data_IF_119020869083
#
_entry.id   IF_119020869083
#
_cell.length_a   1.000
_cell.length_b   1.000
_cell.length_c   1.000
_cell.angle_alpha   90.00
_cell.angle_beta   90.00
_cell.angle_gamma   90.00
#
_symmetry.space_group_name_H-M   'P 1'
#
loop_
_entity.id
_entity.type
_entity.pdbx_description
1 polymer ?
#
# COMPACT_ATOMS: atom_id res chain seq x y z
N UNK A 1 50.54 12.77 -3.22
CA UNK A 1 50.50 12.22 -4.20
C UNK A 1 49.64 10.86 -4.26
N UNK A 2 50.84 9.83 -3.83
CA UNK A 2 49.89 8.60 -3.66
C UNK A 2 49.35 8.00 -2.95
N UNK A 3 49.78 8.82 -1.47
CA UNK A 3 48.48 8.71 -0.10
C UNK A 3 47.06 9.53 -0.39
N UNK A 4 47.19 10.52 -1.21
CA UNK A 4 45.88 11.27 -1.34
C UNK A 4 44.99 10.57 -2.51
N UNK A 5 45.47 9.97 -3.34
CA UNK A 5 45.10 8.71 -4.39
C UNK A 5 44.06 7.97 -3.24
N UNK A 6 45.08 7.53 -2.68
CA UNK A 6 45.05 5.75 -2.16
C UNK A 6 43.85 6.70 -0.94
N UNK A 7 43.41 7.49 -0.32
CA UNK A 7 42.57 8.06 0.97
C UNK A 7 41.20 8.77 -0.59
N UNK A 8 41.51 9.17 -1.43
CA UNK A 8 40.30 9.35 -2.16
C UNK A 8 39.11 7.72 -2.90
N UNK A 9 40.24 7.31 -3.78
CA UNK A 9 40.19 6.00 -3.75
C UNK A 9 39.41 5.38 -3.22
N UNK A 10 39.86 5.15 -1.43
CA UNK A 10 38.98 4.69 -0.32
C UNK A 10 37.51 5.09 -0.17
N UNK A 11 37.67 6.16 0.05
CA UNK A 11 36.42 7.25 -0.30
C UNK A 11 35.37 7.17 -0.84
N UNK A 12 35.73 7.02 -2.39
CA UNK A 12 34.73 6.88 -3.26
C UNK A 12 34.50 5.33 -3.04
N UNK A 13 35.36 4.63 -2.86
CA UNK A 13 34.46 2.96 -2.65
C UNK A 13 33.71 2.85 -1.51
N UNK A 14 34.35 3.57 -0.43
CA UNK A 14 32.77 3.80 0.53
C UNK A 14 31.67 4.25 0.48
N UNK A 15 31.71 5.56 -0.83
CA UNK A 15 30.54 5.99 -1.16
C UNK A 15 29.84 5.20 -1.91
N UNK A 16 30.50 4.17 -2.81
CA UNK A 16 30.10 3.35 -4.01
C UNK A 16 29.04 2.31 -3.24
N UNK A 17 29.85 1.68 -2.07
CA UNK A 17 28.85 0.57 -1.30
C UNK A 17 28.00 0.95 -0.38
N UNK A 18 27.88 2.15 0.37
CA UNK A 18 26.89 2.95 0.48
C UNK A 18 25.71 2.83 -0.16
N UNK A 19 25.79 3.35 -1.96
CA UNK A 19 24.91 3.91 -2.52
C UNK A 19 24.17 2.77 -2.60
N UNK A 20 25.06 1.79 -3.18
CA UNK A 20 24.51 -0.12 -3.94
C UNK A 20 24.06 -0.07 -2.36
N UNK A 21 23.72 -0.23 -0.81
CA UNK A 21 23.52 -1.03 0.16
C UNK A 21 21.93 -0.24 0.15
N UNK A 22 21.95 1.19 -0.24
CA UNK A 22 20.89 2.02 0.00
C UNK A 22 19.98 1.92 -1.39
N UNK A 23 20.68 1.86 -2.34
CA UNK A 23 19.45 1.26 -3.45
C UNK A 23 18.90 -0.02 -3.66
N UNK A 24 19.45 -1.01 -2.91
CA UNK A 24 19.08 -2.03 -2.60
C UNK A 24 17.45 -2.39 -1.36
N UNK A 25 18.10 -1.01 -0.44
CA UNK A 25 17.31 -1.45 0.67
C UNK A 25 15.96 -0.34 -0.39
N UNK A 26 15.92 0.41 -0.76
CA UNK A 26 14.98 1.36 -1.58
C UNK A 26 13.91 0.39 -2.06
N UNK A 27 14.76 -0.84 -2.80
CA UNK A 27 14.50 -1.61 -3.84
C UNK A 27 13.11 -2.88 -3.45
N UNK A 28 13.76 -3.05 -1.78
CA UNK A 28 13.25 -4.08 -1.18
C UNK A 28 11.45 -3.32 -0.53
N UNK A 29 11.96 -1.95 -0.05
CA UNK A 29 10.37 -1.22 0.68
C UNK A 29 9.28 -1.18 -0.81
N UNK A 30 9.96 -0.76 -1.94
CA UNK A 30 9.11 -0.68 -2.95
C UNK A 30 8.47 -2.09 -2.89
N UNK A 31 8.65 -2.95 -3.22
CA UNK A 31 8.38 -4.56 -3.09
C UNK A 31 7.23 -4.55 -2.20
N UNK A 32 8.07 -4.59 -1.08
CA UNK A 32 7.18 -4.52 -0.08
C UNK A 32 5.85 -3.65 0.34
N UNK A 33 6.05 -2.51 -0.38
CA UNK A 33 4.71 -1.62 -0.15
C UNK A 33 3.79 -2.01 -1.53
N UNK A 34 4.27 -2.42 -2.38
CA UNK A 34 3.53 -2.83 -3.75
C UNK A 34 2.92 -4.45 -3.36
N UNK A 35 3.42 -5.17 -2.43
CA UNK A 35 3.12 -6.35 -1.84
C UNK A 35 2.06 -5.98 -0.72
N UNK A 36 2.00 -5.26 0.20
CA UNK A 36 1.03 -4.64 0.96
C UNK A 36 -0.06 -4.35 0.55
N UNK A 37 0.02 -3.34 -0.80
CA UNK A 37 -1.58 -2.38 -1.95
C UNK A 37 -1.77 -3.65 -2.33
N UNK A 38 -1.38 -4.91 -3.01
CA UNK A 38 -2.13 -6.24 -3.26
C UNK A 38 -2.72 -7.10 -2.56
N UNK A 39 -2.04 -7.40 -1.35
CA UNK A 39 -2.73 -7.66 0.06
C UNK A 39 -4.11 -6.59 0.03
N UNK A 40 -4.01 -5.38 0.50
CA UNK A 40 -5.00 -4.71 0.40
C UNK A 40 -5.95 -4.97 -0.19
N UNK A 41 -5.48 -4.76 -1.47
CA UNK A 41 -6.82 -5.17 -2.77
C UNK A 41 -7.29 -6.45 -2.85
N UNK A 42 -6.82 -7.52 -2.07
CA UNK A 42 -7.09 -9.06 -2.35
C UNK A 42 -7.75 -9.26 -0.57
N UNK A 43 -7.68 -8.76 0.16
CA UNK A 43 -8.83 -8.74 1.41
C UNK A 43 -9.46 -8.17 1.23
N UNK A 44 -10.28 -6.36 0.38
CA UNK A 44 -11.09 -6.16 -0.35
C UNK A 44 -12.21 -7.00 -1.26
N UNK A 45 -11.51 -7.25 -1.86
CA UNK A 45 -12.11 -8.35 -3.10
C UNK A 45 -12.98 -9.95 -2.28
N UNK A 46 -12.22 -10.19 -1.26
CA UNK A 46 -12.46 -11.36 -0.60
C UNK A 46 -13.92 -11.08 0.51
N UNK A 47 -13.90 -9.41 0.68
CA UNK A 47 -15.02 -9.06 1.19
C UNK A 47 -15.84 -9.05 0.59
N UNK A 48 -15.95 -8.75 -0.86
CA UNK A 48 -16.87 -8.29 -1.83
C UNK A 48 -17.45 -9.60 -1.99
N UNK A 49 -16.83 -10.60 -2.58
CA UNK A 49 -17.00 -12.05 -2.30
C UNK A 49 -17.82 -12.27 -1.58
N UNK A 50 -17.28 -12.56 -0.32
CA UNK A 50 -18.32 -12.87 1.04
C UNK A 50 -19.48 -12.09 0.80
N UNK A 51 -19.50 -10.94 0.57
CA UNK A 51 -21.15 -10.30 0.54
C UNK A 51 -21.94 -10.58 -0.93
N UNK A 52 -21.45 -11.23 -2.16
CA UNK A 52 -21.92 -11.50 -2.82
C UNK A 52 -22.47 -13.32 -2.62
N UNK A 53 -22.02 -14.05 -1.93
CA UNK A 53 -22.65 -14.97 -1.51
C UNK A 53 -23.75 -15.07 -0.38
N UNK A 54 -23.29 -13.70 0.67
CA UNK A 54 -24.64 -13.48 1.89
C UNK A 54 -25.69 -13.07 1.06
N UNK A 55 -25.56 -11.85 0.08
CA UNK A 55 -26.95 -11.20 -0.16
C UNK A 55 -26.53 -10.93 -1.77
N UNK A 56 -27.10 -11.94 -2.71
CA UNK A 56 -27.26 -12.05 -3.59
C UNK A 56 -27.61 -10.39 -4.59
N UNK A 57 -28.91 -10.03 -4.17
CA UNK A 57 -29.20 -8.90 -4.46
C UNK A 57 -28.24 -7.75 -4.50
N UNK A 58 -26.53 -7.91 -3.82
CA UNK A 58 -26.04 -6.80 -3.73
C UNK A 58 -24.59 -7.37 -4.78
N UNK A 59 -24.72 -8.55 -5.25
CA UNK A 59 -23.67 -8.99 -6.26
C UNK A 59 -23.04 -7.63 -7.16
N UNK A 60 -24.55 -7.37 -7.70
CA UNK A 60 -24.02 -6.46 -9.41
C UNK A 60 -22.72 -4.78 -8.28
N UNK A 61 -23.15 -4.77 -6.87
CA UNK A 61 -22.26 -3.82 -6.46
C UNK A 61 -21.32 -4.50 -5.33
N UNK A 62 -21.17 -5.80 -5.02
CA UNK A 62 -19.97 -6.35 -4.87
C UNK A 62 -18.87 -6.49 -6.45
N UNK A 63 -19.45 -7.12 -7.32
CA UNK A 63 -18.74 -7.18 -8.87
C UNK A 63 -17.97 -5.85 -9.01
N UNK A 64 -18.95 -4.37 -9.22
CA UNK A 64 -18.29 -3.13 -9.20
C UNK A 64 -17.18 -2.91 -8.60
N UNK A 65 -16.71 -3.18 -7.37
CA UNK A 65 -15.94 -3.06 -6.40
C UNK A 65 -14.85 -3.58 -6.48
N UNK A 66 -15.34 -5.03 -6.57
CA UNK A 66 -13.96 -5.64 -7.16
C UNK A 66 -13.49 -5.46 -8.72
N UNK A 67 -13.96 -4.91 -9.34
CA UNK A 67 -13.51 -4.22 -10.82
C UNK A 67 -12.78 -3.86 -10.93
N UNK A 68 -12.38 -2.93 -10.04
CA UNK A 68 -11.73 -1.59 -9.96
C UNK A 68 -10.78 -1.22 -9.06
N UNK A 69 -9.68 -1.68 -9.68
CA UNK A 69 -7.99 -1.68 -9.65
C UNK A 69 -7.82 -1.13 -8.30
N UNK A 70 -6.87 -1.44 -6.81
CA UNK A 70 -6.39 -0.55 -6.15
C UNK A 70 -5.23 -0.05 -6.42
N UNK A 71 -4.93 1.09 -7.73
CA UNK A 71 -3.97 0.83 -7.64
C UNK A 71 -3.29 2.45 -7.09
N UNK A 72 -2.03 2.31 -6.83
CA UNK A 72 -1.17 3.58 -5.88
C UNK A 72 -1.48 5.23 -6.95
N UNK A 73 -1.86 6.15 -6.13
CA UNK A 73 -1.83 7.39 -6.30
C UNK A 73 -3.66 7.40 -6.99
N UNK A 74 -4.28 6.31 -7.25
CA UNK A 74 -5.51 6.85 -7.81
C UNK A 74 -6.65 5.70 -6.71
N UNK A 75 -6.53 6.41 -5.69
CA UNK A 75 -7.82 5.46 -4.62
C UNK A 75 -9.24 6.06 -4.80
N UNK A 76 -9.17 6.99 -5.25
CA UNK A 76 -10.87 8.02 -5.61
C UNK A 76 -11.76 6.53 -6.24
N UNK A 77 -11.65 6.00 -6.87
CA UNK A 77 -12.40 5.31 -8.00
C UNK A 77 -12.71 3.93 -7.26
N UNK A 78 -11.75 3.65 -6.54
CA UNK A 78 -12.16 2.25 -5.68
C UNK A 78 -12.61 2.45 -4.33
N UNK A 79 -12.29 3.76 -3.69
CA UNK A 79 -12.67 3.54 -2.50
C UNK A 79 -14.23 4.64 -2.80
N UNK A 80 -14.67 5.24 -3.61
CA UNK A 80 -16.19 5.45 -4.33
C UNK A 80 -16.89 4.31 -3.98
N UNK A 81 -16.61 3.37 -4.65
CA UNK A 81 -17.23 1.45 -4.57
C UNK A 81 -17.13 1.12 -3.85
N UNK A 82 -16.65 0.92 -2.79
CA UNK A 82 -16.12 0.49 -1.82
C UNK A 82 -16.67 1.29 -1.01
N UNK A 83 -17.48 2.26 -0.50
CA UNK A 83 -18.44 3.01 -0.40
C UNK A 83 -19.81 2.61 -0.34
N UNK A 84 -20.00 2.75 -1.46
CA UNK A 84 -21.79 2.19 -2.22
C UNK A 84 -21.61 0.79 -1.72
N UNK A 85 -20.47 0.17 -1.56
CA UNK A 85 -21.06 -1.28 -0.86
C UNK A 85 -20.87 -1.45 0.28
N UNK A 86 -20.65 -0.65 1.00
CA UNK A 86 -20.04 -0.41 3.03
C UNK A 86 -21.88 0.05 3.54
N UNK A 87 -22.53 0.96 2.63
CA UNK A 87 -23.48 1.57 2.64
C UNK A 87 -24.60 0.89 2.53
N UNK A 88 -24.62 -0.16 1.48
CA UNK A 88 -25.44 -1.38 1.36
C UNK A 88 -25.43 -2.67 2.02
N UNK A 89 -24.34 -2.88 2.51
CA UNK A 89 -24.32 -3.82 3.59
C UNK A 89 -24.80 -3.49 4.81
N UNK A 90 -24.28 -2.14 5.23
CA UNK A 90 -25.41 -1.39 6.67
C UNK A 90 -26.70 -1.43 6.66
N UNK A 91 -27.24 -1.08 5.39
CA UNK A 91 -28.77 -1.33 5.15
C UNK A 91 -29.09 -2.86 5.12
N UNK A 92 -28.71 -3.52 4.94
CA UNK A 92 -29.12 -4.67 4.45
C UNK A 92 -29.09 -5.69 5.72
N UNK A 93 -27.60 -5.37 6.25
CA UNK A 93 -27.56 -6.62 7.75
C UNK A 93 -27.43 -5.65 8.81
N UNK A 94 -28.31 -5.59 10.06
CA UNK A 94 -28.44 -4.90 11.27
C UNK A 94 -27.70 -5.83 12.06
N UNK A 95 -27.00 -6.72 11.69
CA UNK A 95 -25.92 -7.11 12.48
C UNK A 95 -25.02 -7.97 12.08
N UNK A 96 -24.03 -7.77 11.64
CA UNK A 96 -22.84 -8.20 10.83
C UNK A 96 -22.53 -9.77 11.14
N UNK A 97 -22.74 -10.40 9.98
CA UNK A 97 -22.29 -11.76 9.99
C UNK A 97 -21.19 -12.14 10.24
N UNK A 98 -20.77 -13.45 10.83
CA UNK A 98 -19.26 -13.57 11.19
C UNK A 98 -18.16 -13.43 10.39
N UNK A 99 -18.63 -14.26 9.39
CA UNK A 99 -17.77 -14.48 7.97
C UNK A 99 -17.54 -13.11 7.39
N UNK A 100 -18.45 -12.02 7.74
CA UNK A 100 -18.04 -10.60 7.24
C UNK A 100 -17.37 -9.79 8.17
N UNK A 101 -17.81 -9.84 9.41
CA UNK A 101 -16.94 -9.27 10.68
C UNK A 101 -15.46 -9.70 10.73
N UNK A 102 -15.17 -11.16 10.39
CA UNK A 102 -14.20 -11.71 9.83
C UNK A 102 -13.48 -11.00 8.75
N UNK A 103 -13.83 -10.71 7.41
CA UNK A 103 -13.16 -10.24 6.37
C UNK A 103 -13.10 -8.91 6.53
N UNK A 104 -13.92 -8.03 7.53
CA UNK A 104 -13.69 -6.63 7.94
C UNK A 104 -12.37 -6.05 8.73
N UNK A 105 -12.50 -7.21 10.15
CA UNK A 105 -11.35 -7.23 10.57
C UNK A 105 -10.08 -7.20 9.98
N UNK A 106 -10.26 -8.14 9.30
CA UNK A 106 -8.64 -8.43 8.02
C UNK A 106 -8.24 -6.87 7.46
N UNK A 107 -9.26 -6.38 6.47
CA UNK A 107 -9.30 -5.06 5.57
C UNK A 107 -8.49 -4.07 6.51
N UNK A 108 -8.91 -4.00 7.89
CA UNK A 108 -8.24 -2.99 8.98
C UNK A 108 -6.65 -3.14 9.14
N UNK A 109 -6.55 -4.61 9.56
CA UNK A 109 -5.48 -5.46 9.54
C UNK A 109 -3.84 -5.10 8.42
N UNK A 110 -4.57 -4.93 7.32
CA UNK A 110 -4.42 -5.21 5.58
C UNK A 110 -4.32 -3.39 5.60
N UNK A 111 -4.55 -2.40 5.61
CA UNK A 111 -4.55 -1.43 5.66
C UNK A 111 -3.74 -0.88 6.75
N UNK A 112 -3.64 -1.10 7.99
CA UNK A 112 -2.04 -1.03 8.68
C UNK A 112 -1.07 -1.48 8.46
N UNK A 113 -1.11 -2.68 7.84
CA UNK A 113 0.38 -3.32 7.28
C UNK A 113 0.88 -2.11 6.02
N UNK A 114 0.16 -1.93 4.78
CA UNK A 114 0.13 -0.98 3.96
C UNK A 114 0.62 0.58 4.35
N UNK A 115 -0.07 0.75 5.44
CA UNK A 115 0.17 2.46 5.78
C UNK A 115 1.53 2.33 7.04
N UNK A 116 2.01 1.51 7.71
CA UNK A 116 3.14 0.88 7.83
C UNK A 116 4.36 0.93 6.65
N UNK A 117 3.99 0.07 5.62
CA UNK A 117 5.00 0.27 4.80
C UNK A 117 5.34 1.64 3.49
N UNK A 118 4.35 2.27 3.79
CA UNK A 118 4.13 3.47 2.99
C UNK A 118 4.71 4.41 3.79
N UNK A 119 5.14 4.74 5.12
CA UNK A 119 5.88 4.93 6.31
C UNK A 119 7.22 4.98 6.13
N UNK A 120 7.53 3.66 6.01
CA UNK A 120 9.07 3.22 6.21
C UNK A 120 9.60 3.44 4.55
N UNK A 121 9.11 3.18 3.21
CA UNK A 121 9.17 4.13 2.00
C UNK A 121 9.52 5.62 2.25
N UNK A 122 8.28 6.65 3.13
CA UNK A 122 8.70 7.95 2.38
C UNK A 122 9.70 8.25 3.64
N UNK A 123 9.95 7.43 4.70
CA UNK A 123 11.37 7.81 5.72
C UNK A 123 12.28 7.96 5.14
N UNK A 124 12.89 6.33 4.54
CA UNK A 124 14.07 6.54 3.93
C UNK A 124 14.66 7.28 2.62
N UNK A 125 12.81 7.50 2.00
CA UNK A 125 13.39 8.53 0.94
C UNK A 125 13.29 9.64 1.16
N UNK A 126 12.78 10.52 1.96
CA UNK A 126 12.70 11.90 2.70
C UNK A 126 14.68 11.66 3.40
N UNK A 127 15.66 10.67 3.22
CA UNK A 127 16.71 11.09 3.99
C UNK A 127 17.25 11.88 3.23
N UNK A 128 18.35 13.18 3.45
CA UNK A 128 19.26 13.67 3.32
C UNK A 128 20.53 13.31 2.26
N UNK A 129 20.92 12.13 2.94
CA UNK A 129 22.01 11.34 1.85
C UNK A 129 21.80 10.78 0.75
N UNK A 130 20.12 10.30 0.79
CA UNK A 130 19.45 9.92 -0.47
C UNK A 130 19.08 10.93 -1.65
N UNK A 131 18.44 11.95 -0.86
CA UNK A 131 18.43 13.38 -1.59
C UNK A 131 19.14 13.76 -2.58
N UNK A 132 20.34 13.93 -1.94
CA UNK A 132 22.12 13.96 -2.17
C UNK A 132 22.23 13.40 -3.86
N UNK A 133 21.89 12.26 -3.30
CA UNK A 133 23.26 11.25 -4.39
C UNK A 133 21.60 11.08 -5.82
N UNK A 134 20.39 11.81 -5.59
CA UNK A 134 19.41 11.30 -6.48
C UNK A 134 18.72 9.79 -6.38
N UNK A 135 19.31 9.34 -5.61
CA UNK A 135 19.33 7.61 -5.74
C UNK A 135 17.73 6.90 -5.31
N UNK A 136 16.44 8.06 -5.23
CA UNK A 136 15.15 7.93 -4.93
C UNK A 136 14.48 8.15 -5.90
N UNK A 137 15.51 8.54 -7.46
CA UNK A 137 14.39 8.85 -8.37
C UNK A 137 13.57 10.01 -8.76
N UNK A 138 12.59 10.23 -9.54
CA UNK A 138 11.45 10.69 -9.73
C UNK A 138 9.84 10.56 -9.63
N UNK A 139 10.30 8.79 -9.16
CA UNK A 139 8.95 8.44 -8.93
C UNK A 139 7.99 9.05 -7.57
N UNK A 140 7.10 9.35 -8.14
CA UNK A 140 5.75 10.23 -7.06
C UNK A 140 6.03 9.16 -5.72
N UNK A 141 5.78 9.42 -4.52
CA UNK A 141 5.72 9.54 -2.93
C UNK A 141 4.09 8.69 -2.80
N UNK A 142 4.83 7.35 -1.86
CA UNK A 142 3.60 6.27 -2.11
C UNK A 142 2.36 7.17 -1.31
N UNK A 143 1.14 6.55 -1.36
CA UNK A 143 0.05 7.92 -1.04
C UNK A 143 -0.76 6.72 -0.07
N UNK A 144 -0.89 7.78 1.35
CA UNK A 144 -1.99 6.89 2.59
C UNK A 144 -3.00 6.34 1.41
N UNK A 145 -3.66 5.29 2.53
CA UNK A 145 -5.34 4.86 2.19
C UNK A 145 -5.86 5.10 3.32
N UNK A 146 -6.83 6.43 3.02
CA UNK A 146 -7.94 6.33 4.34
C UNK A 146 -8.94 5.62 4.14
N UNK A 147 -8.74 4.61 5.19
CA UNK A 147 -9.46 3.67 5.51
C UNK A 147 -11.60 4.44 6.06
N UNK A 148 -10.82 5.23 6.94
CA UNK A 148 -12.31 6.20 7.58
C UNK A 148 -13.10 6.76 6.76
N UNK A 149 -12.46 6.94 5.07
CA UNK A 149 -13.64 6.92 4.04
C UNK A 149 -14.34 5.77 3.92
N UNK A 150 -14.37 4.31 4.40
CA UNK A 150 -15.11 3.52 3.95
C UNK A 150 -15.68 2.90 5.52
N UNK A 151 -17.30 2.98 5.48
CA UNK A 151 -17.47 2.84 7.14
C UNK A 151 -17.70 1.39 6.78
N UNK A 152 -16.29 0.35 7.60
CA UNK A 152 -16.24 -0.83 7.50
C UNK A 152 -17.26 -1.69 8.45
#
# INVERSE_FOLDING_TARGET
MAIELVIVLGLVLVIAMWALLTAQRLNSLHIRTDAALAQLEATLDRRAAVVSALAPELENLAARAESTDLTQGHFDERTTRERELSAAIAQRFDTRPALLADAEGRIHLAHRFYNEAVSDTRALRLRPAVKWLRLGGTAKLPEFFELSQIDV
#
